data_IF_940858017759
#
_entry.id   IF_940858017759
#
_cell.length_a   1.000
_cell.length_b   1.000
_cell.length_c   1.000
_cell.angle_alpha   90.00
_cell.angle_beta   90.00
_cell.angle_gamma   90.00
#
_symmetry.space_group_name_H-M   'P 1'
#
loop_
_entity.id
_entity.type
_entity.pdbx_description
1 polymer ?
#
# COMPACT_ATOMS: atom_id res chain seq x y z
N UNK A 1 -20.37 -59.54 33.77
CA UNK A 1 -19.30 -59.99 32.77
C UNK A 1 -19.12 -59.37 31.56
N UNK A 2 -19.02 -58.08 31.79
CA UNK A 2 -19.10 -56.91 30.27
C UNK A 2 -17.79 -57.02 29.87
N UNK A 3 -17.78 -57.29 28.16
CA UNK A 3 -16.70 -56.74 27.37
C UNK A 3 -17.25 -55.40 26.85
N UNK A 4 -16.44 -54.22 27.32
CA UNK A 4 -16.40 -53.23 26.71
C UNK A 4 -15.52 -53.21 25.04
N UNK A 5 -15.73 -53.13 24.08
CA UNK A 5 -15.32 -52.69 22.87
C UNK A 5 -14.19 -51.88 22.81
N UNK A 6 -13.46 -51.58 22.62
CA UNK A 6 -12.64 -50.14 22.25
C UNK A 6 -12.42 -50.08 20.64
N UNK A 7 -12.91 -49.27 20.20
CA UNK A 7 -12.96 -48.38 19.02
C UNK A 7 -12.30 -47.30 18.99
N UNK A 8 -10.72 -47.98 18.38
CA UNK A 8 -10.09 -46.70 18.05
C UNK A 8 -10.58 -46.07 16.98
N UNK A 9 -11.03 -45.11 16.58
CA UNK A 9 -10.72 -44.27 15.52
C UNK A 9 -9.92 -43.69 15.89
N UNK A 10 -9.06 -43.37 14.80
CA UNK A 10 -7.37 -43.14 13.78
C UNK A 10 -8.63 -41.92 12.93
N UNK A 11 -8.51 -40.96 13.95
CA UNK A 11 -8.58 -39.18 13.16
C UNK A 11 -7.53 -39.00 12.45
N UNK A 12 -7.26 -39.68 10.93
CA UNK A 12 -6.26 -38.89 10.16
C UNK A 12 -6.39 -37.36 10.33
N UNK A 13 -6.15 -36.86 10.84
CA UNK A 13 -5.78 -35.42 10.08
C UNK A 13 -5.21 -35.19 9.08
N UNK A 14 -5.84 -34.94 8.11
CA UNK A 14 -5.22 -34.13 7.10
C UNK A 14 -5.55 -32.93 7.01
N UNK A 15 -3.92 -32.10 7.16
CA UNK A 15 -4.21 -30.78 7.03
C UNK A 15 -4.19 -30.76 5.77
N UNK A 16 -4.65 -30.48 5.01
CA UNK A 16 -4.46 -29.27 3.43
C UNK A 16 -4.29 -28.52 3.98
N UNK A 17 -2.22 -28.72 3.34
CA UNK A 17 -2.43 -27.40 3.22
C UNK A 17 -2.38 -26.26 2.02
N UNK A 18 -3.64 -25.74 2.05
CA UNK A 18 -3.85 -25.05 1.05
C UNK A 18 -3.12 -23.61 1.27
N UNK A 19 -2.40 -23.33 -0.02
CA UNK A 19 -1.33 -21.92 0.09
C UNK A 19 -2.36 -21.46 -0.80
N UNK A 20 -2.55 -20.81 0.60
CA UNK A 20 -3.17 -19.55 0.80
C UNK A 20 -2.24 -18.21 0.02
N UNK A 21 -2.60 -18.32 -1.61
CA UNK A 21 -2.14 -17.42 -2.17
C UNK A 21 -2.83 -15.97 -1.75
N UNK A 22 -2.95 -15.45 -1.11
CA UNK A 22 -3.42 -14.19 -0.96
C UNK A 22 -3.33 -13.40 0.87
N UNK A 23 -2.38 -12.59 0.96
CA UNK A 23 -2.26 -12.33 2.44
C UNK A 23 -1.31 -11.72 2.89
N UNK A 24 -0.99 -10.91 4.00
CA UNK A 24 -0.39 -10.15 4.39
C UNK A 24 1.30 -10.72 4.28
N UNK A 25 2.00 -9.96 4.04
CA UNK A 25 3.61 -10.59 3.72
C UNK A 25 3.83 -10.71 5.15
N UNK A 26 4.95 -11.70 6.10
CA UNK A 26 6.04 -11.40 6.97
C UNK A 26 6.97 -10.29 6.60
N UNK A 27 7.38 -9.30 7.47
CA UNK A 27 8.05 -8.16 7.07
C UNK A 27 9.61 -9.23 7.51
N UNK A 28 9.83 -9.58 7.64
CA UNK A 28 11.09 -10.66 8.03
C UNK A 28 11.74 -10.80 6.56
N UNK A 29 10.65 -11.06 5.60
CA UNK A 29 11.14 -11.19 4.28
C UNK A 29 11.96 -10.28 3.79
N UNK A 30 11.98 -9.25 4.18
CA UNK A 30 11.82 -7.93 3.33
C UNK A 30 12.95 -7.06 4.09
N UNK A 31 13.39 -7.67 5.53
CA UNK A 31 14.09 -6.81 6.33
C UNK A 31 15.86 -6.99 5.49
N UNK A 32 16.30 -5.72 5.15
CA UNK A 32 17.37 -5.64 4.01
C UNK A 32 18.39 -4.34 5.03
N UNK A 33 19.03 -4.78 5.91
CA UNK A 33 20.13 -3.89 6.52
C UNK A 33 21.39 -3.66 5.77
N UNK A 34 21.67 -4.00 4.59
CA UNK A 34 22.77 -3.57 3.58
C UNK A 34 22.48 -2.12 2.39
N UNK A 35 21.14 -2.57 2.59
CA UNK A 35 20.32 -0.88 2.58
C UNK A 35 20.92 0.50 3.24
N UNK A 36 21.75 1.33 2.41
CA UNK A 36 22.35 2.44 2.91
C UNK A 36 21.64 3.47 2.83
N UNK A 37 21.12 3.57 4.36
CA UNK A 37 20.08 5.03 4.86
C UNK A 37 20.68 6.18 5.39
N UNK A 38 20.42 7.63 5.27
CA UNK A 38 20.37 8.75 5.88
C UNK A 38 19.77 8.60 7.47
N UNK A 39 20.05 9.19 8.37
CA UNK A 39 19.59 9.26 10.14
C UNK A 39 17.96 9.53 10.14
N UNK A 40 17.78 9.84 9.01
CA UNK A 40 15.96 9.39 8.76
C UNK A 40 15.33 7.99 8.34
N UNK A 41 15.95 7.10 7.68
CA UNK A 41 16.02 6.03 7.33
C UNK A 41 15.56 6.40 5.70
N UNK A 42 15.89 7.29 4.55
CA UNK A 42 15.70 7.99 4.03
C UNK A 42 16.71 6.86 2.60
N UNK A 43 16.92 6.21 1.65
CA UNK A 43 17.81 5.06 1.12
C UNK A 43 18.53 6.52 0.46
N UNK A 44 20.05 6.59 0.81
CA UNK A 44 21.14 7.46 0.03
C UNK A 44 21.06 6.99 -1.46
N UNK A 45 20.72 6.50 -1.81
CA UNK A 45 20.96 5.74 -3.26
C UNK A 45 19.31 6.14 -4.26
N UNK A 46 19.45 6.88 -5.18
CA UNK A 46 18.47 7.50 -5.93
C UNK A 46 18.08 6.22 -6.49
N UNK A 47 18.12 5.52 -6.47
CA UNK A 47 17.91 3.86 -7.35
C UNK A 47 17.00 3.24 -6.11
N UNK A 48 17.41 2.83 -5.31
CA UNK A 48 16.56 2.01 -4.72
C UNK A 48 15.69 2.05 -4.37
N UNK A 49 14.87 0.87 -4.55
CA UNK A 49 13.36 0.99 -4.63
C UNK A 49 12.87 1.11 -3.17
N UNK A 50 12.16 1.76 -3.11
CA UNK A 50 10.97 1.91 -2.04
C UNK A 50 10.04 1.30 -1.20
N UNK A 51 9.74 0.04 -1.96
CA UNK A 51 9.21 -1.02 -1.51
C UNK A 51 9.73 -2.48 -2.16
N UNK A 52 9.26 -3.35 -1.41
CA UNK A 52 9.47 -4.84 -1.82
C UNK A 52 9.16 -4.66 -3.54
N UNK A 53 10.19 -5.16 -4.20
CA UNK A 53 9.49 -5.25 -5.52
C UNK A 53 8.23 -6.03 -5.91
N UNK A 54 8.12 -7.10 -5.75
CA UNK A 54 7.09 -8.04 -5.49
C UNK A 54 5.83 -7.75 -4.91
N UNK A 55 5.51 -6.73 -4.57
CA UNK A 55 4.16 -5.73 -4.14
C UNK A 55 3.47 -5.40 -5.39
N UNK A 56 4.55 -4.74 -6.51
CA UNK A 56 3.70 -4.60 -7.77
C UNK A 56 4.22 -5.77 -8.88
N UNK A 57 3.50 -6.50 -9.04
CA UNK A 57 3.49 -7.45 -10.28
C UNK A 57 3.13 -6.88 -11.31
N UNK A 58 3.84 -7.70 -12.22
CA UNK A 58 3.17 -7.06 -14.26
C UNK A 58 1.73 -7.50 -13.62
N UNK A 59 1.12 -6.91 -15.12
CA UNK A 59 -0.15 -7.10 -15.14
C UNK A 59 -0.10 -7.69 -16.33
N UNK A 60 -1.16 -8.79 -16.75
CA UNK A 60 -1.57 -8.77 -18.00
C UNK A 60 -3.05 -8.85 -18.52
N UNK A 61 -3.91 -7.75 -19.35
CA UNK A 61 -4.93 -7.15 -19.47
C UNK A 61 -5.45 -8.03 -20.84
N UNK A 62 -6.90 -8.96 -20.40
CA UNK A 62 -7.27 -9.30 -21.76
C UNK A 62 -8.78 -8.68 -21.51
N UNK A 63 -8.82 -7.68 -22.80
CA UNK A 63 -9.96 -7.45 -23.72
C UNK A 63 -10.90 -8.42 -23.51
N UNK A 64 -12.06 -8.98 -23.34
CA UNK A 64 -12.84 -9.50 -23.01
C UNK A 64 -14.29 -9.03 -24.12
N UNK A 65 -14.52 -9.43 -25.34
CA UNK A 65 -15.98 -8.73 -25.68
C UNK A 65 -16.92 -9.20 -25.14
N UNK A 66 -17.83 -8.29 -24.38
CA UNK A 66 -19.63 -9.08 -24.00
C UNK A 66 -19.61 -8.78 -24.93
N UNK A 67 -20.11 -7.92 -26.00
CA UNK A 67 -20.71 -7.76 -27.32
C UNK A 67 -20.36 -6.73 -27.67
N UNK A 68 -21.07 -6.14 -29.28
CA UNK A 68 -20.64 -5.02 -30.05
C UNK A 68 -20.37 -3.71 -29.63
N UNK A 69 -20.24 -3.81 -28.47
CA UNK A 69 -20.40 -2.13 -27.97
C UNK A 69 -19.71 -1.96 -26.60
N UNK A 70 -19.14 -3.36 -26.11
CA UNK A 70 -18.49 -3.32 -24.50
C UNK A 70 -17.61 -4.74 -24.55
N UNK A 71 -16.32 -4.49 -23.66
CA UNK A 71 -15.73 -5.05 -23.10
C UNK A 71 -15.32 -4.83 -21.86
N UNK A 72 -15.10 -6.19 -21.08
CA UNK A 72 -15.12 -5.87 -19.54
C UNK A 72 -13.74 -6.24 -19.98
N UNK A 73 -12.73 -5.42 -19.42
CA UNK A 73 -10.94 -5.75 -18.80
C UNK A 73 -11.18 -6.27 -17.71
N UNK A 74 -10.38 -7.65 -18.07
CA UNK A 74 -9.75 -8.48 -16.98
C UNK A 74 -8.22 -8.60 -16.70
N UNK A 75 -7.99 -7.95 -15.71
CA UNK A 75 -6.34 -7.96 -15.46
C UNK A 75 -5.76 -9.66 -14.66
N UNK A 76 -4.84 -10.12 -15.04
CA UNK A 76 -4.40 -11.50 -14.57
C UNK A 76 -3.09 -10.99 -13.78
N UNK A 77 -2.68 -10.74 -12.49
CA UNK A 77 -1.18 -10.75 -12.10
C UNK A 77 -0.50 -12.20 -12.36
N UNK A 78 0.90 -11.17 -13.48
CA UNK A 78 2.22 -12.23 -13.35
C UNK A 78 3.05 -12.96 -12.09
N UNK A 79 2.55 -14.38 -11.52
CA UNK A 79 3.62 -14.16 -10.78
C UNK A 79 5.10 -14.70 -10.95
N UNK A 80 5.42 -13.68 -9.63
CA UNK A 80 6.84 -14.12 -9.79
C UNK A 80 7.44 -12.61 -10.73
N UNK A 81 6.84 -12.40 -11.29
CA UNK A 81 7.19 -10.74 -11.60
C UNK A 81 7.59 -9.50 -11.17
N UNK A 82 7.63 -8.46 -11.88
CA UNK A 82 7.22 -7.00 -10.96
C UNK A 82 7.64 -6.17 -12.38
N UNK A 83 7.04 -4.67 -11.78
CA UNK A 83 6.63 -3.91 -13.14
C UNK A 83 7.62 -2.66 -12.58
N UNK A 84 9.15 -3.05 -13.26
CA UNK A 84 10.56 -2.26 -12.73
C UNK A 84 9.90 -0.69 -13.07
N UNK A 85 8.89 0.16 -13.91
CA UNK A 85 8.56 1.41 -14.61
C UNK A 85 8.00 1.78 -13.31
N UNK A 86 6.68 1.10 -12.19
CA UNK A 86 5.93 1.37 -11.62
C UNK A 86 6.65 1.51 -10.24
N UNK A 87 7.25 0.19 -10.05
CA UNK A 87 8.45 0.35 -8.54
C UNK A 87 9.24 1.42 -8.74
N UNK A 88 9.72 2.31 -9.72
CA UNK A 88 10.73 3.70 -9.84
C UNK A 88 9.97 4.61 -10.05
N UNK A 89 8.68 4.66 -10.73
CA UNK A 89 7.80 5.60 -10.37
C UNK A 89 7.72 6.05 -8.92
N UNK A 90 6.70 5.62 -8.43
CA UNK A 90 7.08 5.65 -6.88
C UNK A 90 7.76 5.88 -6.04
N UNK A 91 8.70 5.20 -6.09
CA UNK A 91 10.19 5.13 -5.29
C UNK A 91 10.42 6.82 -5.95
N UNK A 92 10.30 7.15 -6.91
CA UNK A 92 11.09 8.64 -7.11
C UNK A 92 10.70 9.39 -6.74
N UNK A 93 9.20 9.57 -6.68
CA UNK A 93 8.59 10.22 -6.01
C UNK A 93 8.40 10.70 -4.19
N UNK A 94 8.89 9.14 -3.53
CA UNK A 94 8.90 9.21 -2.36
C UNK A 94 10.26 9.14 -1.85
N UNK A 95 11.54 9.31 -2.59
CA UNK A 95 12.76 10.01 -2.15
C UNK A 95 12.86 11.00 -2.29
N UNK A 96 12.08 12.26 -3.36
CA UNK A 96 11.98 13.72 -3.43
C UNK A 96 11.47 13.90 -2.31
N UNK A 97 9.81 12.75 -1.92
CA UNK A 97 9.68 13.72 -0.12
C UNK A 97 10.67 13.34 1.03
N UNK A 98 11.74 12.35 0.90
CA UNK A 98 12.61 12.54 2.09
C UNK A 98 11.78 11.79 3.14
N UNK A 99 10.92 11.03 2.05
CA UNK A 99 10.30 9.43 3.24
C UNK A 99 10.97 8.36 3.70
N UNK A 100 11.05 7.57 4.56
CA UNK A 100 11.71 6.54 5.07
C UNK A 100 11.32 5.15 4.37
N UNK A 101 12.22 4.48 4.51
CA UNK A 101 11.79 3.30 4.13
C UNK A 101 11.50 2.43 5.23
N UNK A 102 9.99 1.91 4.72
CA UNK A 102 9.73 1.06 6.07
C UNK A 102 9.55 -0.75 5.76
N UNK A 103 10.25 -0.82 5.12
CA UNK A 103 10.47 -2.62 5.18
C UNK A 103 11.82 -2.72 4.99
N UNK A 104 13.04 -1.67 5.08
CA UNK A 104 14.66 -2.73 5.35
C UNK A 104 15.13 -3.03 6.52
N UNK A 105 13.88 -2.51 7.57
CA UNK A 105 14.02 -2.82 9.11
C UNK A 105 12.78 -3.40 9.90
N UNK A 106 12.96 -3.89 10.96
CA UNK A 106 12.04 -4.12 11.75
C UNK A 106 11.73 -3.11 12.95
N UNK A 107 10.14 -2.56 12.68
CA UNK A 107 9.89 -1.08 13.69
C UNK A 107 9.36 -1.56 14.71
N UNK A 108 9.24 -0.89 15.60
CA UNK A 108 8.36 -0.90 17.15
C UNK A 108 7.28 0.12 17.16
N UNK A 109 6.89 0.30 15.49
CA UNK A 109 5.67 1.10 15.37
C UNK A 109 4.65 0.56 14.49
N UNK A 110 3.51 1.03 14.41
CA UNK A 110 2.24 0.64 13.34
C UNK A 110 2.60 2.05 12.44
N UNK A 111 2.69 1.50 10.66
CA UNK A 111 2.66 2.85 10.09
C UNK A 111 2.01 2.59 9.05
N UNK A 112 0.54 3.66 8.74
CA UNK A 112 0.54 3.53 6.56
C UNK A 112 0.80 4.60 6.23
N UNK A 113 1.07 4.55 4.81
CA UNK A 113 1.42 5.66 4.18
C UNK A 113 0.52 5.70 3.25
N UNK A 114 0.24 6.47 2.80
CA UNK A 114 -0.83 6.84 1.54
C UNK A 114 -0.19 7.74 0.87
N UNK A 115 0.59 7.40 -0.50
CA UNK A 115 0.85 8.17 -1.58
C UNK A 115 0.19 8.17 -2.93
N UNK A 116 -0.06 9.45 -3.23
CA UNK A 116 -1.15 9.86 -4.52
C UNK A 116 -0.49 11.05 -5.15
N UNK A 117 -0.51 9.94 -6.45
CA UNK A 117 0.47 10.34 -7.51
C UNK A 117 -0.48 10.58 -8.77
N UNK A 118 -1.50 11.71 -8.99
CA UNK A 118 -2.31 12.57 -10.08
C UNK A 118 -1.70 12.96 -11.13
N UNK A 119 -1.71 12.49 -12.30
CA UNK A 119 -1.20 12.78 -13.58
C UNK A 119 -0.60 14.14 -13.88
N UNK A 120 -1.23 14.88 -13.69
CA UNK A 120 -1.21 16.56 -13.96
C UNK A 120 -0.85 17.48 -12.49
N UNK A 121 -1.25 16.85 -11.21
CA UNK A 121 -1.16 17.27 -9.96
C UNK A 121 0.01 16.81 -8.85
N UNK A 122 0.31 17.87 -8.13
CA UNK A 122 0.90 17.94 -7.08
C UNK A 122 1.27 16.50 -6.52
N UNK A 123 2.10 15.60 -6.48
CA UNK A 123 2.28 14.40 -5.76
C UNK A 123 2.58 14.69 -4.15
N UNK A 124 2.05 13.75 -3.24
CA UNK A 124 1.77 13.87 -1.90
C UNK A 124 1.81 12.48 -1.36
N UNK A 125 2.38 12.76 -0.33
CA UNK A 125 2.24 11.31 0.42
C UNK A 125 2.10 11.89 2.12
N UNK A 126 0.78 11.02 2.74
CA UNK A 126 0.45 10.85 4.16
C UNK A 126 0.67 9.64 4.83
N UNK A 127 1.72 9.89 5.72
CA UNK A 127 2.06 8.63 6.49
C UNK A 127 1.61 9.20 8.19
N UNK A 128 0.96 8.05 8.62
CA UNK A 128 0.37 7.95 9.95
C UNK A 128 0.79 7.30 10.68
N UNK A 129 1.46 7.40 11.66
CA UNK A 129 2.64 6.11 12.96
C UNK A 129 1.57 6.55 13.64
N UNK A 130 1.73 5.46 14.86
CA UNK A 130 1.48 4.92 15.75
C UNK A 130 2.77 4.48 16.60
N UNK A 131 2.64 4.90 17.63
CA UNK A 131 3.69 4.14 18.59
C UNK A 131 3.25 4.48 20.00
N UNK A 132 2.80 3.30 20.41
CA UNK A 132 2.40 2.88 21.94
C UNK A 132 1.14 4.11 21.91
N UNK A 133 0.74 5.09 22.78
CA UNK A 133 -0.11 6.36 22.56
C UNK A 133 0.08 7.83 21.75
N UNK A 134 1.19 7.28 21.12
CA UNK A 134 1.30 8.55 19.77
C UNK A 134 0.98 8.17 18.70
N UNK A 135 -0.32 9.16 18.48
CA UNK A 135 -0.24 9.23 17.15
C UNK A 135 0.27 10.29 16.46
N UNK A 136 0.92 10.23 14.87
CA UNK A 136 1.23 11.46 14.26
C UNK A 136 0.98 11.14 12.52
N UNK A 137 0.44 12.17 12.02
CA UNK A 137 -0.05 11.93 10.64
C UNK A 137 1.03 13.19 10.10
N UNK A 138 2.04 12.96 9.31
CA UNK A 138 3.43 13.47 8.55
C UNK A 138 2.78 13.66 7.00
N UNK A 139 2.44 14.55 6.53
CA UNK A 139 2.45 15.01 5.07
C UNK A 139 2.71 15.95 4.18
N UNK A 140 3.68 15.19 3.32
CA UNK A 140 4.32 16.44 2.31
C UNK A 140 3.73 16.10 0.93
N UNK A 141 4.24 17.20 0.20
CA UNK A 141 3.54 17.77 -0.88
C UNK A 141 4.82 18.51 -2.00
N UNK A 142 5.05 18.02 -2.91
CA UNK A 142 5.59 18.47 -4.06
C UNK A 142 5.30 19.59 -5.05
N UNK A 143 6.43 20.14 -5.90
CA UNK A 143 6.29 21.11 -6.56
C UNK A 143 5.96 20.78 -8.23
N UNK A 144 6.09 19.20 -8.40
CA UNK A 144 6.12 18.26 -9.53
C UNK A 144 4.71 18.05 -9.82
N UNK A 145 4.94 16.72 -10.88
CA UNK A 145 3.15 16.38 -11.02
C UNK A 145 3.65 14.97 -10.87
N UNK A 146 2.31 14.11 -10.72
CA UNK A 146 2.50 12.94 -9.95
C UNK A 146 3.09 12.01 -11.42
N UNK A 147 2.19 11.95 -12.35
CA UNK A 147 2.59 11.08 -13.71
C UNK A 147 4.00 11.74 -14.23
N UNK A 148 4.88 12.97 -13.77
CA UNK A 148 5.79 13.57 -14.38
C UNK A 148 7.06 13.55 -12.99
N UNK A 149 8.16 14.46 -13.17
CA UNK A 149 9.06 14.32 -12.45
C UNK A 149 8.55 15.21 -10.96
N UNK A 150 9.06 14.64 -10.43
CA UNK A 150 8.53 15.10 -8.25
C UNK A 150 8.51 16.10 -8.09
N UNK A 151 10.09 17.08 -8.66
CA UNK A 151 10.31 18.46 -8.48
C UNK A 151 11.11 18.68 -7.04
N UNK A 152 10.46 19.48 -6.15
CA UNK A 152 11.16 19.51 -5.01
C UNK A 152 9.37 20.15 -3.69
N UNK A 153 9.79 19.73 -2.79
CA UNK A 153 9.31 19.77 -1.37
C UNK A 153 9.13 21.21 -1.13
N UNK A 154 7.46 21.49 -1.42
CA UNK A 154 7.08 22.79 -0.78
C UNK A 154 5.99 22.38 0.20
N UNK A 155 5.72 21.31 0.65
CA UNK A 155 5.33 21.45 1.58
C UNK A 155 5.55 19.82 2.79
N UNK A 156 6.08 20.92 3.85
CA UNK A 156 6.20 19.72 4.55
C UNK A 156 5.64 19.75 6.66
N UNK A 157 5.21 18.97 6.50
CA UNK A 157 4.00 19.72 8.34
C UNK A 157 3.97 18.11 8.70
N UNK A 158 3.70 17.79 10.20
CA UNK A 158 2.85 16.85 10.93
C UNK A 158 1.92 17.40 11.75
N UNK A 159 0.95 16.44 12.39
CA UNK A 159 0.15 17.09 13.27
C UNK A 159 -0.28 15.81 14.42
N UNK A 160 -0.01 16.11 15.38
CA UNK A 160 -0.34 14.91 16.69
C UNK A 160 -1.96 14.73 16.03
N UNK A 161 -2.61 13.39 16.31
CA UNK A 161 -3.78 13.04 16.03
C UNK A 161 -4.01 12.16 17.79
N UNK A 162 -5.50 12.01 17.65
CA UNK A 162 -6.18 10.93 18.95
C UNK A 162 -6.13 9.83 18.22
N UNK A 163 -6.49 9.41 19.86
CA UNK A 163 -6.64 7.66 19.45
C UNK A 163 -7.80 7.31 18.90
N UNK A 164 -8.77 8.55 18.94
CA UNK A 164 -9.89 8.48 17.95
C UNK A 164 -9.88 8.43 16.83
N UNK A 165 -9.40 9.38 16.00
CA UNK A 165 -8.72 9.48 14.39
C UNK A 165 -8.36 7.92 14.79
N UNK A 166 -7.06 7.79 14.94
CA UNK A 166 -6.18 6.23 14.44
C UNK A 166 -7.50 5.18 14.37
N UNK A 167 -8.41 5.35 15.81
CA UNK A 167 -8.94 4.25 15.78
C UNK A 167 -9.93 4.54 14.65
N UNK A 168 -10.65 5.58 14.23
CA UNK A 168 -11.50 6.07 12.95
C UNK A 168 -10.76 5.21 11.71
N UNK A 169 -9.86 5.78 11.41
CA UNK A 169 -8.63 4.86 10.19
C UNK A 169 -8.37 3.77 9.91
N UNK A 170 -8.22 3.13 11.51
CA UNK A 170 -7.97 1.79 11.12
C UNK A 170 -9.44 1.14 10.76
N UNK A 171 -10.59 1.39 11.41
CA UNK A 171 -11.79 0.69 10.77
C UNK A 171 -11.80 0.87 9.30
N UNK A 172 -11.54 1.98 8.88
CA UNK A 172 -11.46 1.81 7.42
C UNK A 172 -10.79 1.03 6.72
N UNK A 173 -8.93 1.38 7.12
CA UNK A 173 -8.38 -0.05 7.15
C UNK A 173 -9.47 -1.88 6.97
N UNK A 174 -9.35 -2.01 8.03
CA UNK A 174 -10.14 -3.38 8.20
C UNK A 174 -11.31 -3.36 7.20
N UNK A 175 -12.46 -2.43 7.11
CA UNK A 175 -13.15 -2.37 5.81
C UNK A 175 -12.67 -2.67 4.56
N UNK A 176 -11.76 -1.94 4.41
CA UNK A 176 -11.22 -1.95 2.45
C UNK A 176 -10.26 -3.37 2.58
N UNK A 177 -10.36 -4.38 3.41
CA UNK A 177 -9.69 -5.46 3.85
C UNK A 177 -8.20 -5.51 3.66
N UNK A 178 -7.16 -4.16 3.50
CA UNK A 178 -5.90 -3.99 3.11
C UNK A 178 -4.94 -4.99 3.32
N UNK A 179 -4.89 -5.35 4.18
CA UNK A 179 -4.48 -6.74 4.36
C UNK A 179 -4.28 -8.05 3.49
N UNK A 180 -5.22 -7.82 2.76
CA UNK A 180 -5.88 -9.15 2.00
C UNK A 180 -5.84 -8.68 0.82
N UNK A 181 -6.31 -7.58 0.34
CA UNK A 181 -6.44 -7.00 -0.94
C UNK A 181 -5.38 -7.28 -2.35
N UNK A 182 -5.66 -7.77 -2.89
CA UNK A 182 -5.03 -8.20 -4.49
C UNK A 182 -3.75 -7.45 -4.88
N UNK A 183 -2.39 -7.97 -5.04
CA UNK A 183 -1.50 -7.51 -5.68
C UNK A 183 -1.75 -7.04 -7.02
N UNK A 184 -1.51 -6.12 -7.58
CA UNK A 184 -0.79 -6.20 -9.06
C UNK A 184 -2.33 -4.97 -9.16
N UNK A 185 -2.37 -4.22 -10.42
CA UNK A 185 -3.49 -2.76 -10.87
C UNK A 185 -5.13 -3.50 -11.13
N UNK A 186 -5.80 -3.85 -10.66
CA UNK A 186 -6.86 -3.87 -11.11
C UNK A 186 -7.49 -3.02 -12.36
N UNK A 187 -6.57 -2.18 -12.50
CA UNK A 187 -7.12 -1.39 -13.84
C UNK A 187 -5.89 -0.12 -14.12
N UNK A 188 -5.91 -0.05 -15.15
CA UNK A 188 -4.81 0.56 -15.91
C UNK A 188 -5.58 1.87 -17.16
N UNK A 189 -4.67 2.94 -16.92
CA UNK A 189 -5.41 3.81 -18.20
C UNK A 189 -3.93 5.19 -18.15
N UNK A 190 -4.35 5.89 -18.97
CA UNK A 190 -3.35 6.36 -19.78
C UNK A 190 -3.27 7.46 -18.40
N UNK A 191 -3.98 8.47 -17.69
CA UNK A 191 -4.01 9.26 -17.02
C UNK A 191 -4.73 9.06 -15.87
N UNK A 192 -5.27 9.90 -14.64
CA UNK A 192 -5.81 10.14 -13.90
C UNK A 192 -4.64 9.98 -12.43
N UNK A 193 -5.09 9.63 -11.22
CA UNK A 193 -4.29 8.81 -10.39
C UNK A 193 -4.11 7.57 -9.98
N UNK A 194 -2.82 7.59 -9.35
CA UNK A 194 -2.35 6.38 -8.46
C UNK A 194 -2.46 6.35 -7.19
N UNK A 195 -3.32 6.25 -6.59
CA UNK A 195 -3.32 6.06 -4.99
C UNK A 195 -2.70 4.53 -4.16
N UNK A 196 -1.48 4.54 -3.45
CA UNK A 196 -0.46 3.81 -3.13
C UNK A 196 -1.14 3.77 -1.56
N UNK A 197 -1.25 2.76 -1.33
CA UNK A 197 -1.52 2.33 0.33
C UNK A 197 -0.48 1.66 0.54
N UNK A 198 0.60 1.70 1.66
CA UNK A 198 1.68 0.67 2.27
C UNK A 198 1.03 1.02 3.92
N UNK A 199 1.17 -0.45 4.20
CA UNK A 199 0.89 -0.74 5.86
C UNK A 199 2.11 -1.59 6.14
N UNK A 200 3.15 -1.41 7.63
CA UNK A 200 3.49 -2.10 8.14
C UNK A 200 3.61 -1.91 9.67
N UNK A 201 3.26 -3.07 10.23
CA UNK A 201 3.39 -3.43 12.03
C UNK A 201 4.55 -4.43 12.31
N UNK A 202 4.51 -4.47 13.35
CA UNK A 202 6.04 -5.75 13.82
C UNK A 202 5.69 -7.16 13.00
N UNK A 203 4.60 -7.97 12.85
CA UNK A 203 5.02 -8.82 11.47
C UNK A 203 4.48 -8.84 10.00
N UNK A 204 3.42 -7.77 9.88
CA UNK A 204 3.25 -7.73 8.56
C UNK A 204 4.02 -6.64 7.69
N UNK A 205 3.85 -6.86 6.50
CA UNK A 205 4.16 -5.46 5.54
C UNK A 205 2.87 -5.83 4.34
N UNK A 206 2.47 -4.85 3.63
CA UNK A 206 1.72 -5.00 2.39
C UNK A 206 2.28 -3.46 1.92
N UNK A 207 1.83 -3.68 0.48
CA UNK A 207 1.73 -2.50 -0.38
C UNK A 207 0.64 -2.54 -1.31
N UNK A 208 -0.18 -1.84 -2.17
CA UNK A 208 -1.05 -2.30 -2.51
C UNK A 208 -1.46 -1.05 -3.48
N UNK A 209 -2.04 -1.07 -5.15
CA UNK A 209 -1.99 0.53 -5.39
C UNK A 209 -3.65 0.33 -6.33
N UNK A 210 -4.25 1.59 -6.33
CA UNK A 210 -5.45 1.38 -6.92
C UNK A 210 -5.55 2.79 -8.15
N UNK A 211 -5.76 2.61 -9.12
CA UNK A 211 -6.07 3.50 -10.23
C UNK A 211 -7.32 4.29 -10.13
N UNK A 212 -7.43 5.46 -9.76
CA UNK A 212 -8.73 6.45 -10.14
C UNK A 212 -9.98 5.68 -8.92
N UNK A 213 -10.04 5.51 -8.00
CA UNK A 213 -10.59 4.69 -7.03
C UNK A 213 -11.62 5.77 -6.99
N UNK A 214 -12.94 5.98 -7.34
CA UNK A 214 -14.02 7.16 -6.64
C UNK A 214 -14.58 7.05 -5.73
N UNK A 215 -14.74 5.33 -4.87
CA UNK A 215 -15.76 5.11 -3.98
C UNK A 215 -15.32 3.77 -3.03
N UNK A 216 -15.65 3.33 -2.25
CA UNK A 216 -15.49 2.27 -1.03
C UNK A 216 -14.25 2.47 -0.79
N UNK A 217 -14.21 1.28 0.02
CA UNK A 217 -13.57 1.67 1.56
C UNK A 217 -12.26 2.09 1.20
N UNK A 218 -11.28 1.59 0.34
CA UNK A 218 -9.84 1.84 0.29
C UNK A 218 -10.03 3.19 -0.11
N UNK A 219 -11.35 3.90 -1.02
CA UNK A 219 -11.31 5.40 -1.07
C UNK A 219 -11.33 5.89 0.22
N UNK A 220 -12.28 5.72 0.74
CA UNK A 220 -12.72 6.14 2.14
C UNK A 220 -11.42 6.16 3.28
N UNK A 221 -10.73 5.07 3.06
CA UNK A 221 -9.39 4.99 4.26
C UNK A 221 -8.07 6.34 3.57
N UNK A 222 -8.21 6.16 2.42
CA UNK A 222 -7.29 7.39 1.63
C UNK A 222 -7.68 8.92 1.79
N UNK A 223 -8.88 9.28 1.36
CA UNK A 223 -9.45 10.32 1.79
C UNK A 223 -9.61 10.78 3.24
N UNK A 224 -10.04 10.09 4.07
CA UNK A 224 -9.77 10.69 5.74
C UNK A 224 -8.51 10.63 6.03
N UNK A 225 -7.19 10.33 5.54
CA UNK A 225 -6.16 10.95 5.75
C UNK A 225 -5.71 12.44 5.03
N UNK A 226 -6.55 12.45 3.71
CA UNK A 226 -6.43 13.87 3.30
C UNK A 226 -7.13 15.10 4.57
N UNK A 227 -8.66 14.02 4.38
CA UNK A 227 -9.47 14.86 5.35
C UNK A 227 -8.88 15.68 7.13
N UNK A 228 -7.77 14.97 7.70
CA UNK A 228 -6.62 15.16 8.34
C UNK A 228 -6.18 16.09 8.53
N UNK A 229 -5.57 16.44 7.31
CA UNK A 229 -4.82 18.16 6.94
C UNK A 229 -5.87 19.10 6.80
N UNK A 230 -4.91 19.96 6.51
CA UNK A 230 -5.57 21.94 6.19
C UNK A 230 -5.30 21.88 4.82
N UNK A 231 -5.16 21.26 4.14
CA UNK A 231 -4.94 20.80 2.22
C UNK A 231 -6.05 20.84 1.37
N UNK A 232 -6.47 22.08 1.12
CA UNK A 232 -7.56 22.58 0.32
C UNK A 232 -7.09 21.38 -0.89
N UNK A 233 -8.27 20.75 -1.24
CA UNK A 233 -8.66 19.78 -2.50
C UNK A 233 -10.07 19.89 -2.38
N UNK A 234 -10.18 20.43 -3.60
CA UNK A 234 -11.13 20.35 -4.56
C UNK A 234 -11.54 18.96 -4.96
N UNK A 235 -12.59 18.29 -4.89
CA UNK A 235 -13.53 16.77 -5.48
C UNK A 235 -12.82 16.26 -6.79
N UNK A 236 -12.86 17.36 -7.72
CA UNK A 236 -12.65 17.26 -9.33
C UNK A 236 -11.34 17.22 -9.58
N UNK A 237 -9.67 17.55 -8.23
CA UNK A 237 -8.63 17.55 -8.15
C UNK A 237 -8.66 16.63 -7.63
N UNK A 238 -9.24 15.10 -7.39
CA UNK A 238 -8.80 13.93 -6.77
C UNK A 238 -8.33 12.95 -7.89
N UNK A 239 -8.91 13.27 -9.18
CA UNK A 239 -8.55 12.42 -10.74
C UNK A 239 -7.88 12.95 -11.52
#
# INVERSE_FOLDING_TARGET
MNKTLRQLFSIGILTLFLTQIGFSQSIEKFVDSTIKVDSLNVPTDLKQPYFPKEMFPEVSTDWIKENDSSYTIKTKTIEGTYDEFVVGWYSKHLHAMKEPLLFNRKIDKEIYRFTWLRTFDKPMAFRFEKRNDRYILYWKVLNGSGGYEPGEIEIERLKILTEKEWTEFIQLIGKADFWNMDLGRSSIGTDGSEWIMEGVNQSDYRAVSVWSPSKGSFYDACDYLISLTNLKISEKKKY
#
